data_IF_622356818043
#
_entry.id   IF_622356818043
#
_cell.length_a   1.000
_cell.length_b   1.000
_cell.length_c   1.000
_cell.angle_alpha   90.00
_cell.angle_beta   90.00
_cell.angle_gamma   90.00
#
_symmetry.space_group_name_H-M   'P 1'
#
loop_
_entity.id
_entity.type
_entity.pdbx_description
1 polymer ?
#
# COMPACT_ATOMS: atom_id res chain seq x y z
N UNK A 1 -3.73 11.24 -24.83
CA UNK A 1 -5.45 10.24 -24.50
C UNK A 1 -5.41 10.49 -23.60
N UNK A 2 -6.64 11.22 -22.66
CA UNK A 2 -6.82 10.80 -21.34
C UNK A 2 -7.36 9.28 -21.59
N UNK A 3 -6.51 8.76 -20.53
CA UNK A 3 -7.65 7.05 -20.18
C UNK A 3 -8.29 7.30 -19.54
N UNK A 4 -9.30 6.85 -19.99
CA UNK A 4 -10.64 6.95 -18.67
C UNK A 4 -11.06 5.26 -18.33
N UNK A 5 -10.73 4.77 -17.15
CA UNK A 5 -11.13 3.53 -16.60
C UNK A 5 -12.73 3.55 -17.08
N UNK A 6 -13.01 2.58 -17.29
CA UNK A 6 -14.54 2.21 -17.84
C UNK A 6 -14.90 2.11 -16.33
N UNK A 7 -16.78 2.40 -16.21
CA UNK A 7 -17.26 1.93 -14.96
C UNK A 7 -17.38 0.42 -14.50
N UNK A 8 -17.17 0.39 -13.49
CA UNK A 8 -17.31 -0.78 -12.99
C UNK A 8 -15.87 -1.79 -13.20
N UNK A 9 -14.42 -1.22 -13.47
CA UNK A 9 -13.63 -2.15 -13.90
C UNK A 9 -12.56 -2.70 -13.28
N UNK A 10 -12.90 -2.91 -11.46
CA UNK A 10 -12.73 -3.69 -10.40
C UNK A 10 -13.98 -4.16 -10.01
N UNK A 11 -14.91 -4.48 -11.02
CA UNK A 11 -15.98 -5.73 -10.76
C UNK A 11 -16.12 -6.58 -10.06
N UNK A 12 -16.41 -7.32 -8.71
CA UNK A 12 -16.40 -8.41 -8.46
C UNK A 12 -14.86 -8.98 -8.05
N UNK A 13 -14.17 -7.74 -7.87
CA UNK A 13 -12.63 -7.90 -7.26
C UNK A 13 -12.35 -7.71 -5.57
N UNK A 14 -11.86 -8.11 -5.50
CA UNK A 14 -11.69 -8.24 -3.89
C UNK A 14 -10.62 -7.59 -3.48
N UNK A 15 -10.04 -6.67 -2.93
CA UNK A 15 -8.79 -5.74 -2.60
C UNK A 15 -8.44 -5.12 -1.23
N UNK A 16 -7.26 -5.69 -0.75
CA UNK A 16 -6.71 -4.96 0.17
C UNK A 16 -6.20 -4.08 0.08
N UNK A 17 -6.14 -2.91 1.06
CA UNK A 17 -5.26 -1.60 1.62
C UNK A 17 -4.95 -1.39 2.25
N UNK A 18 -3.20 -1.77 2.36
CA UNK A 18 -2.51 -1.31 4.12
C UNK A 18 -2.57 0.13 4.20
N UNK A 19 -2.42 0.95 5.37
CA UNK A 19 -2.44 2.40 5.42
C UNK A 19 -3.66 3.53 4.88
N UNK A 20 -5.00 2.40 4.60
CA UNK A 20 -5.79 2.96 4.23
C UNK A 20 -6.80 4.18 4.49
N UNK A 21 -6.57 4.41 6.00
CA UNK A 21 -7.13 5.82 6.96
C UNK A 21 -6.55 7.12 6.45
N UNK A 22 -5.18 7.40 5.71
CA UNK A 22 -5.17 8.38 5.15
C UNK A 22 -4.36 8.58 3.79
N UNK A 23 -4.32 9.79 3.36
CA UNK A 23 -3.59 9.72 2.72
C UNK A 23 -3.78 8.56 0.82
N UNK A 24 -2.19 8.34 0.69
CA UNK A 24 -2.62 7.60 -0.59
C UNK A 24 -3.56 6.67 -0.40
N UNK A 25 -3.01 5.52 0.55
CA UNK A 25 -4.02 4.37 1.00
C UNK A 25 -5.37 4.69 0.60
N UNK A 26 -5.76 5.69 1.71
CA UNK A 26 -7.21 6.18 1.56
C UNK A 26 -7.77 6.41 0.34
N UNK A 27 -6.94 7.36 -0.36
CA UNK A 27 -7.62 7.75 -1.97
C UNK A 27 -7.92 6.55 -2.79
N UNK A 28 -6.87 5.32 -2.70
CA UNK A 28 -6.56 3.89 -3.49
C UNK A 28 -8.11 3.58 -3.37
N UNK A 29 -8.23 3.42 -1.80
CA UNK A 29 -9.33 2.23 -1.21
C UNK A 29 -10.63 2.92 -1.68
N UNK A 30 -10.71 4.52 -1.67
CA UNK A 30 -12.23 4.79 -2.46
C UNK A 30 -12.36 4.85 -3.82
N UNK A 31 -10.88 5.13 -4.55
CA UNK A 31 -10.81 4.80 -5.79
C UNK A 31 -11.35 3.48 -6.37
N UNK A 32 -10.82 2.52 -5.59
CA UNK A 32 -11.22 1.19 -6.16
C UNK A 32 -12.56 0.75 -5.92
N UNK A 33 -13.57 1.48 -4.52
CA UNK A 33 -14.70 1.02 -4.58
C UNK A 33 -15.32 2.18 -5.49
N UNK A 34 -14.78 2.91 -6.24
CA UNK A 34 -15.66 4.04 -6.93
C UNK A 34 -15.74 3.22 -8.84
N UNK A 35 -14.83 2.34 -8.22
CA UNK A 35 -14.98 1.10 -9.67
C UNK A 35 -15.47 -0.33 -9.13
N UNK A 36 -16.11 -0.24 -8.59
CA UNK A 36 -17.22 -1.21 -7.62
C UNK A 36 -15.81 -2.72 -7.17
N UNK A 37 -14.86 -2.34 -6.83
CA UNK A 37 -14.77 -2.86 -6.04
C UNK A 37 -14.80 -3.85 -4.57
N UNK A 38 -14.53 -4.67 -3.90
CA UNK A 38 -15.11 -5.04 -2.49
C UNK A 38 -13.31 -4.82 -2.11
N UNK A 39 -13.65 -3.59 -1.11
CA UNK A 39 -12.02 -3.20 -0.49
C UNK A 39 -12.38 -3.60 1.06
N UNK A 40 -11.06 -4.29 1.55
CA UNK A 40 -10.46 -4.44 2.61
C UNK A 40 -9.38 -3.36 3.22
N UNK A 41 -10.27 -2.38 4.39
CA UNK A 41 -9.42 -1.73 4.90
C UNK A 41 -8.31 -2.05 5.93
N UNK A 42 -7.41 -1.66 5.83
CA UNK A 42 -6.30 -2.13 6.48
C UNK A 42 -5.50 -0.79 7.23
N UNK A 43 -5.25 -1.12 8.79
CA UNK A 43 -4.69 0.13 9.01
C UNK A 43 -4.48 -0.02 10.91
N UNK A 44 -3.89 1.23 11.81
CA UNK A 44 -3.76 1.15 13.01
C UNK A 44 -5.14 1.79 13.44
N UNK A 45 -5.63 2.78 13.11
CA UNK A 45 -7.10 3.13 13.82
C UNK A 45 -8.12 3.01 13.36
N UNK A 46 -8.99 2.50 14.00
CA UNK A 46 -10.08 1.72 13.61
C UNK A 46 -11.19 2.91 13.44
N UNK A 47 -10.74 4.65 14.26
CA UNK A 47 -12.53 5.52 14.09
C UNK A 47 -12.11 5.83 12.61
N UNK A 48 -10.52 6.27 12.28
CA UNK A 48 -10.13 6.66 10.60
C UNK A 48 -11.07 5.44 9.36
N UNK A 49 -10.62 4.69 9.55
CA UNK A 49 -11.09 2.75 9.09
C UNK A 49 -12.64 3.28 8.74
N UNK A 50 -13.04 3.19 10.27
CA UNK A 50 -14.85 3.51 9.97
C UNK A 50 -15.27 4.76 9.34
N UNK A 51 -14.34 6.04 9.54
CA UNK A 51 -14.67 7.15 8.91
C UNK A 51 -14.60 7.01 6.95
N UNK A 52 -13.33 6.06 6.99
CA UNK A 52 -13.34 5.58 5.73
C UNK A 52 -14.57 5.04 4.96
N UNK A 53 -14.66 3.35 5.81
CA UNK A 53 -16.05 2.92 4.82
C UNK A 53 -17.30 3.12 4.84
N UNK A 54 -17.52 4.56 6.10
CA UNK A 54 -18.62 5.70 5.63
C UNK A 54 -18.80 6.10 4.53
N UNK A 55 -17.55 6.87 3.77
CA UNK A 55 -17.45 7.64 2.88
C UNK A 55 -17.60 6.77 1.65
N UNK A 56 -16.74 5.35 1.49
CA UNK A 56 -17.73 4.54 0.73
C UNK A 56 -18.75 4.11 0.29
N UNK A 57 -19.76 3.78 1.34
CA UNK A 57 -20.99 3.46 1.75
C UNK A 57 -21.68 4.90 0.98
N UNK A 58 -21.65 5.96 1.46
CA UNK A 58 -22.12 6.95 1.08
C UNK A 58 -22.20 7.44 -0.57
N UNK A 59 -20.60 7.34 -0.84
CA UNK A 59 -20.53 7.18 -2.19
C UNK A 59 -21.39 6.31 -2.97
N UNK A 60 -21.65 5.31 -2.61
CA UNK A 60 -22.81 4.09 -3.39
C UNK A 60 -21.58 3.08 -3.50
N UNK A 61 -20.83 3.26 -3.10
CA UNK A 61 -19.41 1.68 -2.80
C UNK A 61 -20.44 0.14 -2.36
N UNK A 62 -19.33 -0.71 -2.51
CA UNK A 62 -19.80 -1.69 -1.78
C UNK A 62 -18.99 -1.65 -0.16
N UNK A 63 -20.30 -1.86 0.87
CA UNK A 63 -19.74 -2.01 1.98
C UNK A 63 -18.56 -2.33 2.74
N UNK A 64 -16.98 -1.33 2.78
CA UNK A 64 -15.88 -2.63 2.79
C UNK A 64 -16.27 -3.02 4.52
N UNK A 65 -15.16 -4.37 4.21
CA UNK A 65 -14.64 -4.70 5.80
C UNK A 65 -13.34 -3.99 6.57
N UNK A 66 -12.92 -4.00 7.26
CA UNK A 66 -11.92 -3.42 7.77
C UNK A 66 -11.15 -4.02 8.91
N UNK A 67 -10.33 -4.04 8.94
CA UNK A 67 -8.92 -4.69 10.12
C UNK A 67 -8.58 -3.27 10.89
N UNK A 68 -8.29 -3.88 12.40
CA UNK A 68 -6.96 -2.82 12.83
C UNK A 68 -5.27 -4.08 12.88
N UNK A 69 -4.70 -3.53 12.75
CA UNK A 69 -3.09 -4.19 12.77
C UNK A 69 -2.02 -3.04 13.03
N UNK A 70 -1.11 -2.71 13.94
CA UNK A 70 -0.60 -2.17 14.06
C UNK A 70 0.43 -2.56 13.39
N UNK A 71 1.56 -2.21 12.11
CA UNK A 71 2.93 -2.86 11.76
C UNK A 71 3.97 -3.11 12.68
N UNK A 72 3.70 -1.50 13.61
CA UNK A 72 5.38 -1.79 14.26
C UNK A 72 5.33 -2.77 15.15
N UNK A 73 4.06 -2.92 15.84
CA UNK A 73 4.19 -4.37 17.12
C UNK A 73 3.58 -5.59 16.47
N UNK A 74 3.33 -6.10 14.88
CA UNK A 74 2.96 -7.09 14.35
C UNK A 74 3.50 -8.01 14.30
N UNK A 75 3.44 -9.53 14.80
CA UNK A 75 4.04 -10.59 15.16
C UNK A 75 3.75 -11.81 13.64
N UNK A 76 4.16 -12.45 13.12
CA UNK A 76 3.88 -13.07 11.65
C UNK A 76 2.66 -14.23 12.21
N UNK A 77 2.26 -14.20 13.78
CA UNK A 77 0.95 -15.52 14.13
C UNK A 77 -0.27 -13.46 14.02
N UNK A 78 0.18 -12.66 14.24
CA UNK A 78 -0.98 -11.64 14.22
C UNK A 78 -1.44 -11.34 12.66
N UNK A 79 -0.08 -11.25 11.76
CA UNK A 79 -0.71 -11.27 9.97
C UNK A 79 -1.15 -12.96 9.66
N UNK A 80 -1.06 -14.17 10.80
CA UNK A 80 -1.91 -15.41 9.84
C UNK A 80 -3.04 -15.45 10.57
N UNK A 81 -3.14 -14.93 11.80
CA UNK A 81 -4.57 -14.37 12.53
C UNK A 81 -5.28 -13.73 11.31
N UNK A 82 -5.02 -12.56 11.01
CA UNK A 82 -5.74 -11.54 10.35
C UNK A 82 -6.15 -12.02 8.90
N UNK A 83 -5.14 -12.90 8.32
CA UNK A 83 -5.25 -13.35 6.90
C UNK A 83 -6.76 -14.88 7.06
N UNK A 84 -6.54 -15.39 8.43
CA UNK A 84 -7.66 -16.48 8.89
C UNK A 84 -9.07 -15.44 8.81
N UNK A 85 -9.34 -14.76 9.84
CA UNK A 85 -10.32 -13.42 9.64
C UNK A 85 -10.71 -13.18 8.37
N UNK A 86 -10.16 -12.58 7.26
CA UNK A 86 -10.55 -12.17 5.49
C UNK A 86 -10.73 -13.33 5.42
N UNK A 87 -10.35 -14.69 5.28
CA UNK A 87 -10.62 -16.26 4.84
C UNK A 87 -11.83 -16.36 4.94
N UNK A 88 -12.54 -16.21 6.50
CA UNK A 88 -13.84 -16.70 6.60
C UNK A 88 -15.00 -15.33 5.56
N UNK A 89 -14.79 -14.75 5.10
CA UNK A 89 -15.50 -13.73 4.67
C UNK A 89 -15.21 -13.36 3.26
N UNK A 90 -14.21 -13.76 2.74
CA UNK A 90 -13.48 -13.60 1.23
C UNK A 90 -13.00 -14.94 0.75
N UNK A 91 -13.27 -15.62 -0.14
CA UNK A 91 -13.04 -17.09 -0.67
C UNK A 91 -11.30 -16.54 -1.46
N UNK A 92 -11.04 -15.26 -1.73
CA UNK A 92 -10.03 -15.27 -2.42
C UNK A 92 -9.41 -13.44 -2.17
N UNK A 93 -8.28 -13.18 -2.28
CA UNK A 93 -7.89 -11.51 -2.72
C UNK A 93 -7.39 -11.69 -4.33
N UNK A 94 -8.04 -10.47 -4.91
CA UNK A 94 -7.55 -10.49 -6.19
C UNK A 94 -6.65 -9.33 -6.52
N UNK A 95 -6.48 -8.46 -5.36
CA UNK A 95 -5.04 -7.48 -4.84
C UNK A 95 -4.74 -7.31 -3.57
N UNK A 96 -3.94 -6.82 -3.05
CA UNK A 96 -3.13 -6.49 -2.30
C UNK A 96 -2.12 -4.85 -2.76
N UNK A 97 -2.48 -3.92 -1.68
CA UNK A 97 -1.87 -2.69 -1.96
C UNK A 97 -1.21 -2.37 -0.86
N UNK A 98 0.22 -2.68 -0.49
CA UNK A 98 0.92 -2.75 0.50
C UNK A 98 1.38 -1.00 0.67
N UNK A 99 0.55 -0.45 0.80
CA UNK A 99 1.08 1.57 0.47
C UNK A 99 1.63 1.63 2.29
N UNK A 100 1.24 1.08 3.65
CA UNK A 100 1.31 1.66 4.63
C UNK A 100 2.80 1.78 4.86
N UNK A 101 3.33 2.76 5.57
CA UNK A 101 5.03 3.05 5.63
C UNK A 101 5.43 3.90 6.77
N UNK A 102 6.06 3.85 7.17
CA UNK A 102 6.71 4.77 8.57
C UNK A 102 8.09 5.55 7.30
N UNK A 103 7.86 7.03 7.56
CA UNK A 103 9.28 8.15 6.98
C UNK A 103 10.36 7.64 8.06
N UNK A 104 10.63 7.70 8.81
CA UNK A 104 11.35 8.08 10.39
C UNK A 104 12.16 9.29 10.09
N UNK A 105 13.15 9.57 10.75
CA UNK A 105 13.93 10.94 10.84
C UNK A 105 14.73 10.81 9.55
N UNK A 106 14.92 12.06 8.87
CA UNK A 106 15.28 12.58 7.67
C UNK A 106 16.87 13.52 8.27
N UNK A 107 17.52 12.57 8.60
CA UNK A 107 19.30 12.66 9.32
C UNK A 107 20.25 11.85 8.78
N UNK A 108 21.38 12.30 8.70
CA UNK A 108 22.50 11.37 8.64
C UNK A 108 22.73 10.45 9.21
N UNK A 109 23.19 9.42 7.97
CA UNK A 109 23.06 8.04 8.65
C UNK A 109 23.58 7.72 9.72
N UNK A 110 24.91 8.50 10.05
CA UNK A 110 25.54 8.12 11.59
C UNK A 110 24.74 8.82 12.66
N UNK A 111 23.48 9.66 12.35
CA UNK A 111 22.95 10.04 13.34
C UNK A 111 21.86 9.55 13.96
N UNK A 112 21.32 8.37 12.97
CA UNK A 112 19.93 7.70 12.96
C UNK A 112 20.25 6.92 14.63
N UNK A 113 19.28 6.75 15.36
CA UNK A 113 19.00 5.92 16.56
C UNK A 113 18.68 4.38 16.06
N UNK A 114 19.53 3.69 16.76
CA UNK A 114 18.97 2.25 16.48
C UNK A 114 17.14 1.84 16.34
N UNK A 115 16.86 2.87 17.66
CA UNK A 115 15.23 2.66 17.76
C UNK A 115 14.62 2.85 16.49
N UNK A 116 14.89 3.71 15.49
CA UNK A 116 14.17 4.65 14.37
C UNK A 116 14.49 3.63 13.41
N UNK A 117 15.62 3.29 12.96
CA UNK A 117 16.03 2.51 12.30
C UNK A 117 15.49 0.85 12.47
N UNK A 118 14.74 0.03 13.42
CA UNK A 118 14.82 -0.54 13.87
C UNK A 118 12.71 -0.39 13.76
N UNK A 119 12.44 0.70 13.85
CA UNK A 119 11.00 0.72 14.06
C UNK A 119 10.59 0.97 12.25
N UNK A 120 11.28 1.79 11.62
CA UNK A 120 10.97 2.18 9.98
C UNK A 120 11.12 0.71 9.33
N UNK A 121 12.01 -0.38 9.77
CA UNK A 121 12.41 -1.80 9.44
C UNK A 121 11.04 -2.55 9.53
N UNK A 122 11.15 -2.15 10.86
CA UNK A 122 9.91 -2.96 11.17
C UNK A 122 8.37 -3.27 10.43
N UNK A 123 8.20 -1.47 10.39
CA UNK A 123 7.07 -1.29 9.29
C UNK A 123 7.36 -1.59 7.79
N UNK A 124 8.06 -1.12 7.07
CA UNK A 124 8.24 -1.17 6.01
C UNK A 124 8.71 -2.19 5.79
N UNK A 125 9.56 -3.20 6.15
CA UNK A 125 9.94 -3.95 5.37
C UNK A 125 9.37 -5.75 6.20
N UNK A 126 9.60 -5.62 7.36
CA UNK A 126 9.49 -6.97 8.03
C UNK A 126 7.70 -7.14 7.87
N UNK A 127 6.82 -6.36 8.41
CA UNK A 127 5.51 -6.59 8.76
C UNK A 127 4.93 -6.42 7.52
N UNK A 128 5.38 -5.86 6.34
CA UNK A 128 5.15 -6.02 4.59
C UNK A 128 5.26 -7.39 4.16
N UNK A 129 6.52 -8.00 4.76
CA UNK A 129 7.14 -9.19 4.47
C UNK A 129 5.75 -10.42 5.12
N UNK A 130 5.75 -10.43 6.59
CA UNK A 130 5.09 -11.52 7.06
C UNK A 130 3.53 -11.13 6.87
N UNK A 131 2.79 -10.20 6.47
CA UNK A 131 1.43 -9.77 5.93
C UNK A 131 1.96 -10.65 4.63
N UNK A 132 2.47 -10.62 3.59
CA UNK A 132 2.78 -11.26 2.30
C UNK A 132 2.45 -12.37 1.74
N UNK A 133 3.08 -12.76 2.91
CA UNK A 133 3.70 -13.97 3.61
C UNK A 133 2.21 -14.86 3.87
N UNK A 134 1.74 -13.81 4.58
CA UNK A 134 -0.29 -14.50 5.43
C UNK A 134 -0.91 -14.03 4.19
N UNK A 135 -1.11 -13.81 3.35
CA UNK A 135 -1.73 -13.30 2.51
C UNK A 135 -2.02 -14.13 1.10
N UNK A 136 -0.89 -14.36 0.79
CA UNK A 136 -0.47 -15.16 -0.15
C UNK A 136 -1.47 -16.59 -0.62
N UNK A 137 -1.54 -16.99 -0.03
CA UNK A 137 -2.72 -18.06 -0.34
C UNK A 137 -3.94 -17.84 -0.52
N UNK A 138 -4.38 -16.78 -0.44
CA UNK A 138 -6.03 -15.96 -0.68
C UNK A 138 -5.53 -15.73 -2.09
N UNK A 139 -4.55 -15.19 -2.21
CA UNK A 139 -4.19 -13.67 -3.86
C UNK A 139 -3.59 -14.90 -4.90
N UNK A 140 -3.23 -16.39 -3.98
CA UNK A 140 -3.27 -17.12 -5.52
C UNK A 140 -4.03 -17.95 -5.72
N UNK A 141 -5.20 -17.97 -5.19
CA UNK A 141 -6.90 -18.31 -5.17
C UNK A 141 -7.30 -17.50 -6.57
N UNK A 142 -6.55 -16.13 -6.73
CA UNK A 142 -7.40 -15.89 -8.25
C UNK A 142 -6.58 -15.84 -9.23
N UNK A 143 -7.91 -15.74 -10.29
CA UNK A 143 -7.30 -16.25 -11.69
C UNK A 143 -6.80 -14.91 -12.37
N UNK A 144 -6.50 -13.64 -11.31
CA UNK A 144 -6.06 -12.78 -11.97
C UNK A 144 -5.50 -11.65 -10.90
N UNK A 145 -4.98 -12.29 -10.13
CA UNK A 145 -3.76 -11.55 -8.50
C UNK A 145 -3.11 -10.30 -8.94
N UNK A 146 -2.87 -9.19 -8.40
CA UNK A 146 -2.12 -8.21 -8.62
C UNK A 146 -1.54 -7.81 -6.78
N UNK A 147 -0.31 -8.39 -6.24
CA UNK A 147 0.48 -7.67 -5.71
C UNK A 147 1.43 -6.50 -6.01
N UNK A 148 0.68 -4.97 -5.14
CA UNK A 148 1.70 -4.06 -5.45
C UNK A 148 2.16 -3.49 -4.61
N UNK A 149 3.31 -2.83 -4.33
CA UNK A 149 4.27 -2.42 -3.07
C UNK A 149 3.97 -0.85 -3.59
N UNK A 150 4.35 0.11 -2.33
CA UNK A 150 4.39 1.11 -2.85
C UNK A 150 6.12 1.88 -2.50
N UNK A 151 6.54 2.16 -3.23
CA UNK A 151 7.82 1.97 -3.34
C UNK A 151 8.30 3.57 -3.04
N UNK A 152 9.76 4.34 -3.46
CA UNK A 152 9.85 5.95 -3.62
C UNK A 152 11.59 5.58 -4.62
N UNK A 153 11.34 7.09 -5.24
CA UNK A 153 12.67 7.27 -5.96
C UNK A 153 14.04 6.77 -4.80
N UNK A 154 14.18 7.15 -3.76
CA UNK A 154 15.12 6.91 -2.60
C UNK A 154 14.53 5.20 -2.81
N UNK A 155 13.88 4.68 -3.29
CA UNK A 155 14.33 2.71 -3.42
C UNK A 155 15.00 2.43 -4.46
N UNK A 156 15.37 3.40 -5.37
CA UNK A 156 16.33 3.03 -6.20
C UNK A 156 17.33 3.92 -6.54
N UNK A 157 17.33 4.83 -5.70
CA UNK A 157 18.70 5.73 -5.58
C UNK A 157 18.87 6.76 -4.31
N UNK A 158 19.81 6.10 -3.83
CA UNK A 158 20.12 6.54 -2.51
C UNK A 158 19.99 7.80 -2.13
N UNK A 159 19.45 8.09 -0.93
CA UNK A 159 20.09 10.31 -1.05
C UNK A 159 20.67 10.46 0.18
N UNK A 160 21.64 11.25 0.41
CA UNK A 160 21.94 11.78 2.05
C UNK A 160 20.49 12.20 2.63
N UNK A 161 20.55 11.47 4.01
CA UNK A 161 19.83 12.37 5.16
C UNK A 161 18.19 11.08 4.89
N UNK A 162 18.30 10.24 3.87
CA UNK A 162 17.09 9.82 4.14
C UNK A 162 17.04 7.71 4.49
N UNK A 163 18.31 7.79 4.80
CA UNK A 163 19.06 6.34 5.94
C UNK A 163 17.98 5.29 5.95
N UNK A 164 17.22 5.20 6.72
CA UNK A 164 16.44 3.81 7.27
C UNK A 164 15.62 4.06 6.05
N UNK A 165 14.87 5.02 5.47
CA UNK A 165 13.23 4.80 4.96
C UNK A 165 14.18 4.54 3.75
N UNK A 166 15.08 5.58 2.67
CA UNK A 166 15.84 4.41 1.87
C UNK A 166 15.61 3.26 1.45
N UNK A 167 16.78 2.90 2.85
CA UNK A 167 17.31 1.04 2.20
C UNK A 167 15.83 0.37 2.68
N UNK A 168 15.13 1.09 3.60
CA UNK A 168 13.68 -0.29 3.75
C UNK A 168 13.03 -0.28 2.16
N UNK A 169 13.13 0.80 1.37
CA UNK A 169 12.41 0.86 -0.09
C UNK A 169 13.36 0.25 -0.92
N UNK A 170 14.42 0.22 -0.85
CA UNK A 170 15.46 -1.19 -1.62
C UNK A 170 14.80 -2.37 -0.76
N UNK A 171 14.89 -2.40 0.11
CA UNK A 171 14.42 -3.85 0.69
C UNK A 171 12.74 -3.85 -0.18
N UNK A 172 12.05 -3.05 -0.23
CA UNK A 172 10.71 -3.72 -0.93
C UNK A 172 10.76 -3.82 -2.25
N UNK A 173 11.71 -2.89 -3.06
CA UNK A 173 11.73 -3.01 -4.74
C UNK A 173 12.48 -4.77 -4.66
N UNK A 174 13.70 -5.07 -4.13
CA UNK A 174 14.27 -6.46 -3.97
C UNK A 174 12.76 -7.60 -3.80
N UNK A 175 12.07 -6.87 -2.53
CA UNK A 175 10.91 -8.11 -2.45
C UNK A 175 10.02 -8.68 -3.26
N UNK A 176 10.02 -7.25 -3.96
CA UNK A 176 8.66 -7.22 -5.19
C UNK A 176 9.29 -8.08 -6.29
N UNK A 177 11.29 -7.87 -6.72
CA UNK A 177 11.62 -8.70 -7.05
C UNK A 177 11.52 -9.74 -7.22
N UNK A 178 12.15 -10.18 -6.24
CA UNK A 178 12.04 -11.97 -6.08
C UNK A 178 10.50 -12.22 -5.43
N UNK A 179 9.67 -12.03 -5.54
CA UNK A 179 8.60 -12.21 -5.66
C UNK A 179 7.62 -12.27 -7.36
N UNK A 180 8.04 -11.49 -8.05
CA UNK A 180 7.78 -11.55 -9.19
C UNK A 180 8.28 -12.70 -10.03
N UNK A 181 9.46 -13.05 -9.63
CA UNK A 181 10.24 -14.06 -10.49
C UNK A 181 10.08 -15.27 -9.68
N UNK A 182 9.63 -15.58 -8.58
CA UNK A 182 9.22 -16.82 -7.99
C UNK A 182 7.75 -17.03 -8.00
N UNK A 183 6.50 -15.86 -8.88
CA UNK A 183 5.24 -16.17 -9.38
C UNK A 183 5.24 -15.69 -10.90
N UNK A 184 6.55 -15.69 -11.05
CA UNK A 184 6.03 -15.48 -13.23
C UNK A 184 5.21 -15.84 -14.02
N UNK A 185 5.25 -17.75 -13.74
CA UNK A 185 4.77 -18.86 -14.24
C UNK A 185 3.08 -18.75 -13.40
N UNK A 186 2.48 -17.75 -12.47
CA UNK A 186 1.44 -18.55 -12.09
C UNK A 186 0.40 -16.80 -12.05
N UNK A 187 -0.75 -16.76 -11.90
CA UNK A 187 -1.67 -15.63 -12.01
C UNK A 187 -1.67 -14.72 -11.19
N UNK A 188 -0.41 -14.40 -10.55
CA UNK A 188 0.15 -13.30 -9.74
C UNK A 188 0.59 -12.70 -10.24
N UNK A 189 0.61 -11.27 -10.21
CA UNK A 189 1.25 -10.05 -11.13
C UNK A 189 2.35 -9.49 -9.78
N UNK A 190 3.24 -8.84 -9.49
CA UNK A 190 3.95 -8.13 -8.53
C UNK A 190 4.48 -7.29 -9.27
N UNK A 191 4.15 -6.30 -8.54
CA UNK A 191 4.98 -4.38 -9.19
C UNK A 191 5.26 -3.55 -8.09
N UNK A 192 5.84 -3.06 -7.98
CA UNK A 192 5.92 -1.80 -7.29
C UNK A 192 5.76 -0.47 -8.32
N UNK A 193 5.23 0.34 -7.47
CA UNK A 193 4.96 1.84 -7.55
C UNK A 193 5.45 3.22 -7.18
N UNK A 194 6.08 4.15 -7.61
CA UNK A 194 6.52 4.90 -6.91
C UNK A 194 5.48 6.87 -7.60
N UNK A 195 4.87 7.03 -6.19
CA UNK A 195 4.01 7.98 -6.10
C UNK A 195 4.63 9.02 -6.68
N UNK A 196 6.10 9.29 -7.07
CA UNK A 196 6.37 10.84 -6.60
C UNK A 196 6.04 11.58 -5.19
N UNK A 197 6.64 12.81 -5.54
CA UNK A 197 5.73 13.69 -4.56
C UNK A 197 4.17 14.38 -4.41
N UNK A 198 3.83 13.62 -3.60
CA UNK A 198 2.37 13.81 -3.26
C UNK A 198 1.71 14.46 -1.93
N UNK A 199 0.86 15.15 -2.13
CA UNK A 199 0.72 16.26 -0.85
C UNK A 199 0.01 15.30 0.12
N UNK A 200 0.89 14.71 1.08
CA UNK A 200 0.55 13.84 2.01
C UNK A 200 1.03 14.54 3.72
N UNK A 201 0.66 13.97 4.85
CA UNK A 201 1.32 14.42 5.96
C UNK A 201 2.52 13.64 5.92
N UNK A 202 3.12 12.62 5.82
CA UNK A 202 4.43 12.04 4.86
C UNK A 202 5.52 12.99 4.39
N UNK A 203 4.99 13.54 3.53
CA UNK A 203 5.61 14.39 2.58
C UNK A 203 5.78 15.78 3.15
N UNK A 204 4.42 16.54 3.74
CA UNK A 204 4.88 17.43 4.96
C UNK A 204 5.82 17.09 5.52
N UNK A 205 6.00 16.31 6.53
CA UNK A 205 6.99 16.16 7.56
C UNK A 205 8.63 15.96 6.85
N UNK A 206 8.58 14.96 5.77
CA UNK A 206 10.19 14.99 4.68
C UNK A 206 10.59 16.30 4.69
N UNK A 207 9.23 17.36 4.10
CA UNK A 207 9.67 18.47 3.42
C UNK A 207 8.75 19.37 3.40
N UNK A 208 9.14 20.09 5.00
CA UNK A 208 8.21 21.61 6.28
C UNK A 208 8.55 22.85 5.07
N UNK A 209 9.18 22.58 4.40
CA UNK A 209 8.73 24.07 3.48
C UNK A 209 8.85 24.28 2.15
N UNK A 210 8.08 22.95 1.93
CA UNK A 210 8.07 22.32 0.17
C UNK A 210 6.42 23.24 0.16
N UNK A 211 5.93 24.23 -0.91
CA UNK A 211 4.77 24.66 -1.16
C UNK A 211 3.83 23.58 -1.71
N UNK A 212 2.96 23.02 -0.37
CA UNK A 212 1.90 22.24 -0.73
C UNK A 212 1.44 21.90 -2.08
N UNK A 213 0.75 23.40 -2.83
CA UNK A 213 -0.05 23.55 -3.45
C UNK A 213 0.74 22.89 -5.21
N UNK A 214 2.15 23.14 -5.07
CA UNK A 214 2.92 21.95 -6.62
C UNK A 214 2.70 20.93 -6.71
N UNK A 215 2.19 20.17 -5.51
CA UNK A 215 2.16 18.78 -5.18
C UNK A 215 0.97 18.31 -5.84
N UNK A 216 1.11 17.12 -6.52
CA UNK A 216 -0.03 15.92 -6.95
C UNK A 216 -0.79 15.77 -5.70
N UNK A 217 -1.99 15.79 -5.66
CA UNK A 217 -2.92 15.29 -4.82
C UNK A 217 -2.45 13.92 -4.76
N UNK A 218 -3.74 12.87 -3.65
CA UNK A 218 -3.55 11.37 -4.07
C UNK A 218 -4.53 11.22 -4.92
N UNK A 219 -5.47 11.96 -5.34
CA UNK A 219 -6.26 11.74 -6.30
C UNK A 219 -5.72 11.84 -7.80
N UNK A 220 -4.82 12.64 -8.01
CA UNK A 220 -4.16 13.18 -9.22
C UNK A 220 -3.47 11.56 -9.20
N UNK A 221 -2.85 10.78 -8.28
CA UNK A 221 -2.11 10.02 -8.49
C UNK A 221 -3.25 8.34 -9.18
N UNK A 222 -4.15 8.47 -8.43
CA UNK A 222 -4.74 7.41 -8.97
C UNK A 222 -5.51 7.85 -10.60
N UNK A 223 -5.32 8.96 -10.89
CA UNK A 223 -5.53 9.19 -12.37
C UNK A 223 -4.56 9.15 -12.88
N UNK A 224 -2.71 8.93 -12.95
CA UNK A 224 -1.76 8.95 -13.48
C UNK A 224 -1.23 7.77 -13.71
N UNK A 225 -1.86 6.31 -12.58
CA UNK A 225 -1.27 4.91 -12.27
C UNK A 225 -2.15 4.53 -13.55
N UNK A 226 -2.82 5.01 -14.19
CA UNK A 226 -3.92 4.33 -15.22
C UNK A 226 -2.88 4.07 -16.82
N UNK A 227 -2.28 5.04 -16.62
CA UNK A 227 -1.03 5.14 -17.85
C UNK A 227 0.15 4.10 -17.74
N UNK A 228 0.51 3.67 -16.55
CA UNK A 228 1.92 3.11 -16.42
C UNK A 228 1.25 1.40 -16.79
N UNK A 229 0.08 0.84 -16.69
CA UNK A 229 -0.15 -0.43 -16.54
C UNK A 229 -0.68 -0.92 -18.35
N UNK A 230 0.03 0.39 -19.26
CA UNK A 230 -0.83 -0.26 -20.72
C UNK A 230 0.03 -0.23 -21.47
N UNK A 231 1.68 0.07 -21.33
CA UNK A 231 2.88 0.20 -22.39
C UNK A 231 3.81 -1.20 -21.67
N UNK A 232 3.85 -2.29 -22.62
CA UNK A 232 4.66 -3.27 -22.35
C UNK A 232 3.99 -3.67 -23.62
#
# INVERSE_FOLDING_TARGET
MHYQPQRHLLKDRIILVTGASDGIGREAALTYARYSASVILLGRNDDKLRTVAQEIEREGGIPPRWFTLDLLTCTAQACQQLAQQISMHYPRLDGVLHNAGLLGDIAPMADLSMTMWQEVMQVNVNATFMLTQALLPLLLKSHAGSLVFTSSSVGRTGRADWGAYAVSKFATEGMMQVLADEYKNRNLRVNCINPGGTRTKMRASAFPHEDKNKLKTPADIMRSEERRVGKE
#
